data_IF_999875588493
#
_entry.id   IF_999875588493
#
_cell.length_a   1.000
_cell.length_b   1.000
_cell.length_c   1.000
_cell.angle_alpha   90.00
_cell.angle_beta   90.00
_cell.angle_gamma   90.00
#
_symmetry.space_group_name_H-M   'P 1'
#
loop_
_entity.id
_entity.type
_entity.pdbx_description
1 polymer ?
#
# COMPACT_ATOMS: atom_id res chain seq x y z
N UNK A 1 -68.64 -6.25 -13.60
CA UNK A 1 -67.61 -6.16 -14.36
C UNK A 1 -67.18 -4.65 -15.02
N UNK A 2 -66.28 -4.16 -14.35
CA UNK A 2 -66.01 -2.82 -14.28
C UNK A 2 -64.80 -2.58 -15.60
N UNK A 3 -65.39 -1.47 -16.21
CA UNK A 3 -64.13 -0.92 -17.60
C UNK A 3 -63.44 -0.10 -16.34
N UNK A 4 -62.23 -0.02 -16.47
CA UNK A 4 -61.10 0.96 -16.19
C UNK A 4 -60.86 2.06 -17.38
N UNK A 5 -60.93 3.05 -17.06
CA UNK A 5 -60.88 4.25 -18.83
C UNK A 5 -59.54 4.97 -18.32
N UNK A 6 -58.81 4.64 -19.13
CA UNK A 6 -57.35 5.17 -19.08
C UNK A 6 -57.62 6.47 -19.72
N UNK A 7 -56.20 7.51 -18.97
CA UNK A 7 -56.57 9.22 -19.32
C UNK A 7 -55.02 9.15 -20.59
N UNK A 8 -55.26 10.21 -21.08
CA UNK A 8 -54.20 10.50 -22.33
C UNK A 8 -53.14 11.36 -22.00
N UNK A 9 -52.32 11.09 -21.78
CA UNK A 9 -50.87 11.94 -21.72
C UNK A 9 -50.47 13.31 -22.89
N UNK A 10 -50.26 14.48 -22.00
CA UNK A 10 -49.74 15.27 -22.85
C UNK A 10 -49.10 15.53 -23.38
N UNK A 11 -48.34 16.07 -24.23
CA UNK A 11 -46.97 16.00 -25.35
C UNK A 11 -46.56 17.13 -25.00
N UNK A 12 -46.30 17.73 -24.40
CA UNK A 12 -45.76 19.16 -23.74
C UNK A 12 -44.13 19.12 -25.64
N UNK A 13 -44.71 20.43 -26.23
CA UNK A 13 -43.85 20.74 -27.35
C UNK A 13 -43.18 21.89 -26.60
N UNK A 14 -41.90 22.46 -26.56
CA UNK A 14 -41.08 23.26 -25.76
C UNK A 14 -40.38 23.23 -26.98
N UNK A 15 -40.40 24.84 -27.70
CA UNK A 15 -39.59 25.72 -29.02
C UNK A 15 -38.78 25.84 -28.25
N UNK A 16 -37.29 26.30 -29.10
CA UNK A 16 -35.81 26.86 -28.02
C UNK A 16 -36.10 28.14 -28.68
N UNK A 17 -35.43 29.06 -27.69
CA UNK A 17 -35.18 30.10 -27.37
C UNK A 17 -34.08 30.69 -28.75
N UNK A 18 -33.82 30.97 -29.21
CA UNK A 18 -32.53 31.68 -30.11
C UNK A 18 -31.47 32.51 -29.49
N UNK A 19 -30.75 32.30 -29.32
CA UNK A 19 -29.40 33.36 -28.65
C UNK A 19 -28.92 34.44 -29.83
N UNK A 20 -28.80 35.59 -29.31
CA UNK A 20 -28.65 37.11 -30.12
C UNK A 20 -26.87 36.75 -30.28
N UNK A 21 -26.38 37.34 -31.31
CA UNK A 21 -25.30 37.17 -32.08
C UNK A 21 -24.06 38.09 -31.32
N UNK A 22 -23.21 37.83 -30.89
CA UNK A 22 -22.01 38.62 -30.26
C UNK A 22 -21.23 39.51 -31.10
N UNK A 23 -21.00 40.69 -31.12
CA UNK A 23 -20.06 42.17 -31.93
C UNK A 23 -18.78 41.19 -31.60
N UNK A 24 -17.97 41.70 -33.03
CA UNK A 24 -16.62 41.28 -32.84
C UNK A 24 -15.94 42.96 -31.88
N UNK A 25 -14.50 42.41 -31.14
CA UNK A 25 -14.19 43.22 -30.33
C UNK A 25 -12.87 43.02 -31.31
N UNK A 26 -12.39 44.78 -31.99
CA UNK A 26 -11.67 45.00 -32.31
C UNK A 26 -9.92 44.89 -31.71
N UNK A 27 -8.98 44.10 -32.41
CA UNK A 27 -7.83 44.12 -32.24
C UNK A 27 -6.97 45.63 -32.48
N UNK A 28 -6.45 46.15 -31.31
CA UNK A 28 -5.41 46.89 -31.52
C UNK A 28 -4.15 46.68 -31.70
N UNK A 29 -3.02 46.75 -32.86
CA UNK A 29 -1.71 46.49 -33.23
C UNK A 29 -1.00 48.02 -32.65
N UNK A 30 -0.13 46.84 -31.90
CA UNK A 30 1.23 48.16 -31.65
C UNK A 30 1.91 47.78 -32.20
N UNK A 31 2.47 48.31 -33.21
CA UNK A 31 4.49 47.72 -33.64
C UNK A 31 5.32 49.10 -33.19
N UNK A 32 6.68 48.22 -33.20
CA UNK A 32 7.42 49.02 -33.20
C UNK A 32 8.61 49.65 -32.32
N UNK A 33 9.79 49.44 -32.01
CA UNK A 33 11.06 49.02 -33.15
C UNK A 33 12.23 49.83 -31.98
N UNK A 34 13.25 48.29 -32.41
CA UNK A 34 14.52 48.85 -32.52
C UNK A 34 15.65 49.31 -31.18
N UNK A 35 16.87 49.14 -30.77
CA UNK A 35 17.87 48.85 -31.43
C UNK A 35 18.50 48.01 -30.34
N UNK A 36 19.66 47.25 -30.13
CA UNK A 36 21.64 47.35 -30.27
C UNK A 36 21.67 47.75 -29.25
N UNK A 37 22.33 47.15 -28.77
CA UNK A 37 23.99 47.02 -28.77
C UNK A 37 24.68 45.43 -27.39
N UNK A 38 25.83 45.33 -28.03
CA UNK A 38 26.78 44.31 -27.49
C UNK A 38 27.72 44.82 -26.13
N UNK A 39 28.24 43.97 -25.36
CA UNK A 39 29.41 43.42 -24.90
C UNK A 39 28.97 42.82 -23.83
N UNK A 40 30.52 41.88 -22.72
CA UNK A 40 31.65 41.46 -23.14
C UNK A 40 31.97 40.84 -22.20
N UNK A 41 32.70 39.36 -22.81
CA UNK A 41 33.52 38.86 -21.79
C UNK A 41 33.61 38.91 -20.16
N UNK A 42 33.90 37.10 -20.16
CA UNK A 42 34.60 37.11 -18.58
C UNK A 42 35.73 35.85 -18.99
N UNK A 43 36.51 36.35 -18.87
CA UNK A 43 37.95 35.84 -18.69
C UNK A 43 38.30 35.52 -16.90
N UNK A 44 38.03 34.57 -16.72
CA UNK A 44 39.76 34.46 -15.37
C UNK A 44 39.88 32.81 -15.20
N UNK A 45 41.27 33.01 -15.75
CA UNK A 45 41.91 31.90 -15.44
C UNK A 45 42.93 32.49 -14.58
N UNK A 46 43.60 31.12 -13.57
CA UNK A 46 44.66 31.45 -12.35
C UNK A 46 44.40 31.07 -10.96
N UNK A 47 44.27 30.61 -10.14
CA UNK A 47 46.16 29.87 -10.26
C UNK A 47 46.27 28.60 -8.48
N UNK A 48 47.11 27.88 -8.62
CA UNK A 48 47.66 26.90 -7.97
C UNK A 48 48.35 28.10 -6.42
N UNK A 49 48.18 27.35 -5.31
CA UNK A 49 48.70 28.30 -4.13
C UNK A 49 48.44 26.97 -2.84
N UNK A 50 48.76 26.20 -2.90
CA UNK A 50 50.25 26.43 -1.49
C UNK A 50 50.09 25.43 -0.06
N UNK A 51 50.69 24.37 -0.02
CA UNK A 51 50.50 23.93 1.72
C UNK A 51 51.13 24.68 2.66
N UNK A 52 50.22 24.73 4.19
CA UNK A 52 50.94 24.19 5.44
C UNK A 52 50.12 23.68 6.18
N UNK A 53 51.44 22.95 7.02
CA UNK A 53 51.07 21.82 8.39
C UNK A 53 50.98 22.85 9.71
N UNK A 54 49.82 22.81 10.34
CA UNK A 54 50.24 23.13 11.89
C UNK A 54 49.74 21.55 12.42
N UNK A 55 50.44 21.12 13.14
CA UNK A 55 50.38 20.15 14.53
C UNK A 55 49.83 20.69 15.36
N UNK A 56 48.57 20.66 16.26
CA UNK A 56 48.46 20.43 17.38
C UNK A 56 47.79 19.27 18.67
N UNK A 57 48.58 18.79 19.38
CA UNK A 57 48.59 17.67 20.07
C UNK A 57 47.81 18.48 21.47
N UNK A 58 46.62 17.87 21.78
CA UNK A 58 45.55 17.61 23.50
C UNK A 58 45.43 16.51 23.56
N UNK A 59 46.02 15.84 24.69
CA UNK A 59 46.08 14.83 25.51
C UNK A 59 44.83 15.15 26.04
N UNK A 60 43.21 14.47 26.68
CA UNK A 60 42.56 14.51 27.51
C UNK A 60 42.05 13.04 28.45
N UNK A 61 42.39 12.62 29.34
CA UNK A 61 42.14 11.19 30.33
C UNK A 61 40.67 11.19 30.15
N UNK A 62 39.59 10.30 30.58
CA UNK A 62 39.15 10.15 31.57
C UNK A 62 39.77 9.64 32.38
N UNK A 63 38.94 10.10 33.71
CA UNK A 63 39.06 9.22 35.11
C UNK A 63 37.78 8.97 35.35
N UNK A 64 37.70 7.34 35.98
CA UNK A 64 36.94 7.51 36.79
C UNK A 64 36.68 7.73 37.99
N UNK A 65 35.23 7.54 38.67
CA UNK A 65 35.38 7.17 40.10
C UNK A 65 34.46 6.18 40.43
N UNK A 66 34.97 4.94 41.15
CA UNK A 66 34.02 3.90 41.67
C UNK A 66 33.71 4.03 43.60
N UNK A 67 32.78 4.13 43.58
CA UNK A 67 32.33 3.22 45.13
C UNK A 67 30.99 3.64 45.20
N UNK A 68 29.83 2.68 45.98
CA UNK A 68 29.99 1.77 46.76
C UNK A 68 28.71 3.12 47.88
N UNK A 69 27.91 2.14 48.54
CA UNK A 69 26.91 1.46 48.90
C UNK A 69 25.73 1.56 49.56
N UNK A 70 24.92 0.32 49.37
CA UNK A 70 24.80 -0.64 50.62
C UNK A 70 22.89 -0.64 50.25
N UNK A 71 22.32 -2.04 51.02
CA UNK A 71 21.09 -1.99 51.25
C UNK A 71 20.21 -2.76 50.94
N UNK A 72 20.30 -4.01 50.16
CA UNK A 72 19.09 -4.83 51.61
C UNK A 72 17.69 -4.57 51.56
N UNK A 73 16.68 -5.39 51.07
CA UNK A 73 15.76 -5.90 52.00
C UNK A 73 15.00 -6.92 50.77
N UNK A 74 15.12 -8.43 51.44
CA UNK A 74 14.62 -9.13 50.64
C UNK A 74 12.98 -9.37 51.09
N UNK A 75 12.02 -9.39 50.74
CA UNK A 75 10.69 -10.08 50.69
C UNK A 75 10.34 -11.28 49.68
N UNK A 76 10.74 -12.29 50.59
CA UNK A 76 10.30 -13.79 50.13
C UNK A 76 8.76 -13.45 49.85
N UNK A 77 8.06 -13.66 48.85
CA UNK A 77 6.30 -14.42 49.10
C UNK A 77 6.60 -15.61 48.57
N UNK A 78 6.07 -16.91 49.21
CA UNK A 78 6.17 -17.59 48.68
C UNK A 78 3.90 -18.32 47.82
N UNK A 79 4.02 -18.07 46.82
CA UNK A 79 2.38 -18.61 46.21
C UNK A 79 2.66 -20.08 45.75
N UNK A 80 1.95 -20.60 46.81
CA UNK A 80 2.02 -21.93 46.70
C UNK A 80 0.62 -22.31 45.87
N UNK A 81 1.29 -22.33 44.05
CA UNK A 81 -0.49 -22.77 43.45
C UNK A 81 -0.34 -24.39 43.72
N UNK A 82 -1.52 -24.91 44.05
CA UNK A 82 -1.84 -26.45 43.50
C UNK A 82 -2.53 -26.45 42.37
N UNK A 83 -1.79 -27.57 41.78
CA UNK A 83 -2.29 -28.18 40.54
C UNK A 83 -3.40 -28.86 40.65
N UNK A 84 -4.73 -29.03 39.96
CA UNK A 84 -5.63 -30.52 40.11
C UNK A 84 -4.84 -31.61 39.28
N UNK A 85 -4.75 -32.87 40.09
CA UNK A 85 -4.58 -34.12 38.99
C UNK A 85 -6.09 -34.43 38.91
N UNK A 86 -5.70 -34.71 37.64
CA UNK A 86 -7.24 -35.45 37.15
C UNK A 86 -6.23 -36.71 36.66
N UNK A 87 -6.99 -37.39 37.08
CA UNK A 87 -6.62 -39.38 36.43
C UNK A 87 -7.72 -39.54 35.73
N UNK A 88 -7.42 -39.84 34.46
CA UNK A 88 -8.29 -40.93 34.09
C UNK A 88 -6.71 -42.25 32.98
N UNK A 89 -7.28 -43.34 33.42
CA UNK A 89 -6.29 -44.36 32.75
C UNK A 89 -7.20 -45.06 31.98
N UNK A 90 -6.45 -45.56 31.04
CA UNK A 90 -6.85 -45.98 30.15
C UNK A 90 -6.24 -47.24 29.38
N UNK A 91 -6.67 -48.49 29.48
CA UNK A 91 -5.78 -50.16 29.44
C UNK A 91 -5.05 -49.63 28.22
N UNK A 92 -3.61 -50.12 28.22
CA UNK A 92 -2.90 -51.23 26.97
C UNK A 92 -3.67 -52.51 25.83
N UNK A 93 -3.45 -52.41 25.07
CA UNK A 93 -3.57 -53.58 24.37
C UNK A 93 -2.34 -53.80 23.68
N UNK A 94 -1.41 -55.19 23.14
CA UNK A 94 -0.45 -54.89 22.81
C UNK A 94 -0.25 -54.97 21.22
N UNK A 95 0.78 -54.76 20.26
CA UNK A 95 1.71 -55.28 19.18
C UNK A 95 1.14 -55.94 18.30
N UNK A 96 1.17 -55.94 16.70
CA UNK A 96 1.06 -56.89 15.54
C UNK A 96 2.20 -55.89 15.20
N UNK A 97 3.54 -56.75 15.01
CA UNK A 97 4.45 -56.65 13.78
C UNK A 97 4.24 -56.08 12.01
N UNK A 98 4.71 -55.77 11.48
CA UNK A 98 4.20 -55.77 10.00
C UNK A 98 5.70 -56.65 9.64
N UNK A 99 5.82 -57.59 8.32
CA UNK A 99 6.38 -57.96 8.00
C UNK A 99 7.45 -57.58 7.21
N UNK A 100 8.49 -58.03 7.15
CA UNK A 100 9.57 -57.75 6.38
C UNK A 100 9.15 -58.32 4.55
N UNK A 101 9.46 -56.90 3.84
CA UNK A 101 9.15 -57.54 2.04
C UNK A 101 10.52 -58.18 1.79
N UNK A 102 10.10 -59.13 1.40
CA UNK A 102 11.57 -60.00 0.47
C UNK A 102 11.79 -59.04 -0.68
N UNK A 103 13.49 -59.62 -0.69
CA UNK A 103 14.22 -59.12 -1.96
C UNK A 103 13.44 -59.59 -3.03
N UNK A 104 13.65 -59.27 -3.98
CA UNK A 104 13.72 -59.76 -5.51
C UNK A 104 14.97 -60.02 -5.75
N UNK A 105 15.40 -60.76 -7.11
CA UNK A 105 16.35 -61.26 -7.40
C UNK A 105 16.99 -60.65 -8.76
N UNK A 106 17.55 -59.57 -8.63
CA UNK A 106 18.17 -59.23 -10.34
C UNK A 106 18.53 -59.94 -11.01
N UNK A 107 17.55 -60.31 -12.02
CA UNK A 107 17.58 -60.63 -13.35
C UNK A 107 18.38 -59.73 -14.45
N UNK A 108 18.98 -60.02 -15.36
CA UNK A 108 19.67 -59.71 -16.55
C UNK A 108 19.77 -58.13 -17.28
N UNK A 109 20.74 -57.96 -17.13
CA UNK A 109 20.89 -56.40 -18.21
C UNK A 109 20.16 -56.23 -19.66
N UNK A 110 19.36 -55.86 -19.45
CA UNK A 110 19.04 -55.48 -20.97
C UNK A 110 18.58 -54.02 -21.09
N UNK A 111 19.19 -53.13 -22.36
CA UNK A 111 18.92 -51.73 -22.47
C UNK A 111 18.96 -50.77 -21.63
N UNK A 112 20.27 -49.94 -21.16
CA UNK A 112 20.14 -49.02 -20.61
C UNK A 112 19.05 -47.71 -20.87
N UNK A 113 18.43 -47.61 -20.10
CA UNK A 113 17.48 -45.97 -20.73
C UNK A 113 18.50 -44.85 -19.85
N UNK A 114 17.99 -44.23 -21.34
CA UNK A 114 18.72 -42.76 -20.75
C UNK A 114 18.90 -41.92 -19.34
N UNK A 115 20.34 -41.76 -19.52
CA UNK A 115 20.67 -40.88 -18.17
C UNK A 115 19.51 -40.14 -17.77
N UNK A 116 19.61 -40.50 -16.08
CA UNK A 116 18.39 -39.18 -15.69
C UNK A 116 18.74 -38.10 -15.47
N UNK A 117 18.11 -37.72 -16.43
CA UNK A 117 17.69 -35.61 -16.58
C UNK A 117 18.01 -35.04 -14.31
N UNK A 118 19.40 -34.79 -14.51
CA UNK A 118 19.74 -34.24 -13.18
C UNK A 118 18.42 -33.24 -12.85
N UNK A 119 17.93 -33.04 -11.81
CA UNK A 119 16.84 -32.34 -11.25
C UNK A 119 17.49 -31.03 -11.41
N UNK A 120 16.32 -29.94 -12.08
CA UNK A 120 16.99 -29.05 -11.64
C UNK A 120 16.54 -27.97 -10.66
N UNK A 121 17.37 -27.74 -9.94
CA UNK A 121 16.73 -27.21 -8.58
C UNK A 121 16.64 -25.02 -8.96
N UNK A 122 15.61 -24.83 -8.98
CA UNK A 122 14.96 -23.75 -9.63
C UNK A 122 15.80 -22.58 -8.96
N UNK A 123 16.62 -22.48 -7.61
CA UNK A 123 17.37 -21.10 -7.42
C UNK A 123 18.64 -21.44 -8.14
N UNK A 124 19.46 -22.70 -8.24
CA UNK A 124 20.60 -22.43 -8.50
C UNK A 124 20.88 -22.44 -10.11
N UNK A 125 19.70 -22.41 -10.87
CA UNK A 125 19.94 -22.07 -12.34
C UNK A 125 19.69 -20.83 -12.32
N UNK A 126 18.53 -19.77 -11.49
CA UNK A 126 18.93 -18.34 -11.89
C UNK A 126 19.76 -18.37 -11.45
N UNK A 127 20.43 -18.20 -10.30
CA UNK A 127 22.05 -18.02 -9.79
C UNK A 127 22.58 -17.64 -10.72
N UNK A 128 22.87 -19.43 -11.54
CA UNK A 128 23.64 -19.61 -12.58
C UNK A 128 24.03 -18.71 -13.89
N UNK A 129 22.65 -18.15 -13.93
CA UNK A 129 22.85 -17.43 -15.32
C UNK A 129 23.19 -16.12 -14.38
N UNK A 130 22.77 -15.20 -13.79
CA UNK A 130 22.97 -14.11 -13.40
C UNK A 130 24.91 -13.87 -13.06
N UNK A 131 25.37 -14.80 -12.39
CA UNK A 131 27.04 -15.40 -12.28
C UNK A 131 27.56 -15.42 -13.65
N UNK A 132 27.21 -15.43 -14.05
CA UNK A 132 27.74 -15.57 -15.68
C UNK A 132 28.63 -14.45 -16.17
N UNK A 133 29.50 -14.27 -16.68
CA UNK A 133 30.63 -13.14 -17.45
C UNK A 133 29.34 -12.30 -18.66
N UNK A 134 28.49 -12.90 -19.43
CA UNK A 134 27.33 -12.33 -20.07
C UNK A 134 26.11 -13.30 -19.58
N UNK A 135 25.28 -12.25 -19.10
CA UNK A 135 24.35 -13.28 -18.21
C UNK A 135 23.05 -13.16 -19.10
N UNK A 136 22.84 -11.95 -20.36
CA UNK A 136 22.10 -12.37 -21.14
C UNK A 136 22.35 -13.44 -22.58
N UNK A 137 23.59 -13.54 -22.92
CA UNK A 137 23.78 -15.03 -23.35
C UNK A 137 23.78 -16.07 -22.83
N UNK A 138 23.81 -15.83 -21.36
CA UNK A 138 23.88 -17.63 -20.52
C UNK A 138 21.89 -17.31 -20.86
N UNK A 139 20.80 -16.58 -20.44
CA UNK A 139 19.78 -16.92 -20.53
C UNK A 139 19.28 -17.10 -21.57
N UNK A 140 19.67 -16.66 -22.80
CA UNK A 140 19.45 -17.31 -24.01
C UNK A 140 19.80 -18.54 -24.25
N UNK A 141 21.50 -18.83 -24.16
CA UNK A 141 21.38 -20.41 -24.21
C UNK A 141 20.43 -21.27 -23.41
N UNK A 142 19.74 -21.01 -22.18
CA UNK A 142 18.84 -21.79 -21.53
C UNK A 142 17.74 -21.69 -21.85
N UNK A 143 16.99 -20.27 -22.66
CA UNK A 143 15.67 -20.48 -23.44
C UNK A 143 15.65 -21.36 -24.64
N UNK A 144 17.25 -21.35 -25.47
CA UNK A 144 17.30 -22.84 -26.24
C UNK A 144 17.03 -24.05 -26.02
N UNK A 145 17.45 -24.45 -24.33
CA UNK A 145 17.31 -25.84 -24.00
C UNK A 145 15.82 -25.82 -23.74
N UNK A 146 14.81 -25.40 -23.83
CA UNK A 146 13.65 -25.44 -24.01
C UNK A 146 12.75 -26.14 -24.64
N UNK A 147 12.31 -27.07 -25.01
CA UNK A 147 11.45 -27.72 -25.48
C UNK A 147 9.86 -26.30 -25.78
N UNK A 148 9.18 -26.34 -27.07
CA UNK A 148 8.61 -25.89 -27.43
C UNK A 148 7.57 -25.23 -26.58
N UNK A 149 7.12 -26.26 -25.48
CA UNK A 149 6.68 -26.03 -24.12
C UNK A 149 7.53 -25.80 -22.67
N UNK A 150 7.85 -25.09 -22.51
CA UNK A 150 8.45 -24.70 -20.90
C UNK A 150 7.51 -25.27 -20.17
N UNK A 151 8.62 -26.12 -18.95
CA UNK A 151 7.52 -26.40 -17.95
C UNK A 151 7.48 -25.49 -17.27
N UNK A 152 6.49 -25.66 -16.06
CA UNK A 152 6.05 -24.38 -14.92
C UNK A 152 7.51 -23.56 -14.19
N UNK A 153 8.62 -24.85 -13.74
CA UNK A 153 9.89 -24.42 -13.07
C UNK A 153 10.62 -24.08 -14.17
N UNK A 154 10.80 -24.27 -15.47
CA UNK A 154 11.67 -23.40 -16.39
C UNK A 154 10.91 -22.06 -16.84
N UNK A 155 9.96 -22.31 -17.05
CA UNK A 155 8.88 -20.20 -17.46
C UNK A 155 9.89 -20.35 -15.74
N UNK A 156 9.47 -20.17 -14.93
CA UNK A 156 9.82 -19.02 -13.45
C UNK A 156 11.26 -18.94 -13.41
N UNK A 157 12.27 -20.19 -13.50
CA UNK A 157 13.42 -19.95 -13.80
C UNK A 157 13.99 -18.34 -14.57
N UNK A 158 13.09 -18.65 -16.09
CA UNK A 158 13.64 -18.15 -17.33
C UNK A 158 13.44 -16.52 -16.78
N UNK A 159 11.66 -15.97 -16.17
CA UNK A 159 11.11 -14.56 -16.24
C UNK A 159 11.85 -14.38 -14.98
N UNK A 160 12.17 -15.14 -13.73
CA UNK A 160 13.03 -14.59 -12.60
C UNK A 160 14.34 -14.48 -12.81
N UNK A 161 15.14 -15.27 -13.91
CA UNK A 161 16.44 -14.35 -14.28
C UNK A 161 15.97 -13.30 -14.88
N UNK A 162 15.53 -13.22 -15.64
CA UNK A 162 15.23 -11.62 -16.80
C UNK A 162 14.59 -10.62 -15.87
N UNK A 163 13.86 -10.24 -14.89
CA UNK A 163 13.02 -9.74 -13.81
C UNK A 163 14.38 -9.24 -12.78
N UNK A 164 15.34 -10.13 -12.46
CA UNK A 164 16.56 -9.55 -11.97
C UNK A 164 17.48 -8.98 -13.05
N UNK A 165 17.80 -9.29 -14.42
CA UNK A 165 18.42 -8.81 -15.20
C UNK A 165 18.05 -7.32 -15.77
N UNK A 166 17.21 -7.49 -15.50
CA UNK A 166 16.28 -5.58 -15.97
C UNK A 166 16.42 -4.61 -14.64
N UNK A 167 16.78 -5.21 -13.37
CA UNK A 167 16.52 -4.04 -12.56
C UNK A 167 17.92 -3.38 -12.20
N UNK A 168 18.97 -3.72 -12.71
CA UNK A 168 20.03 -3.17 -12.79
C UNK A 168 20.11 -1.98 -14.04
N UNK A 169 20.08 -2.52 -15.50
CA UNK A 169 19.66 -2.06 -16.45
C UNK A 169 19.05 -0.98 -16.54
N UNK A 170 17.91 -0.93 -16.00
CA UNK A 170 16.74 0.02 -16.05
C UNK A 170 17.44 0.93 -15.29
N UNK A 171 17.94 1.13 -14.31
CA UNK A 171 18.47 2.47 -13.60
C UNK A 171 19.86 3.18 -14.46
N UNK A 172 20.54 2.32 -14.86
CA UNK A 172 21.48 2.88 -16.05
C UNK A 172 21.70 3.00 -17.42
N UNK A 173 20.36 2.34 -18.08
CA UNK A 173 20.27 2.24 -19.15
C UNK A 173 19.00 2.09 -20.00
N UNK A 174 18.06 2.81 -19.21
CA UNK A 174 16.71 2.72 -19.37
C UNK A 174 16.63 3.28 -20.78
N UNK A 175 15.91 2.12 -22.04
CA UNK A 175 15.68 2.58 -23.36
C UNK A 175 17.03 1.84 -23.97
N UNK A 176 18.01 1.14 -23.27
CA UNK A 176 19.61 1.04 -23.83
C UNK A 176 19.23 -0.52 -24.66
N UNK A 177 20.37 -0.59 -25.53
CA UNK A 177 20.52 -1.83 -26.87
C UNK A 177 20.53 -3.38 -25.85
N UNK A 178 20.77 -3.44 -24.72
CA UNK A 178 20.60 -4.57 -23.88
C UNK A 178 19.19 -5.01 -23.09
N UNK A 179 18.64 -3.71 -22.70
CA UNK A 179 17.05 -3.71 -22.47
C UNK A 179 16.19 -4.87 -23.85
N UNK A 180 16.76 -3.77 -24.38
CA UNK A 180 15.82 -3.91 -26.19
C UNK A 180 16.09 -5.52 -26.49
N UNK A 181 17.49 -6.43 -26.53
CA UNK A 181 17.60 -7.29 -26.56
C UNK A 181 16.73 -8.32 -25.62
N UNK A 182 16.83 -8.10 -24.51
CA UNK A 182 16.78 -8.95 -23.36
C UNK A 182 15.09 -9.21 -23.29
N UNK A 183 13.93 -7.94 -23.76
CA UNK A 183 12.81 -8.08 -24.19
C UNK A 183 12.72 -8.04 -25.36
N UNK A 184 13.49 -8.65 -26.31
CA UNK A 184 12.73 -9.60 -27.56
C UNK A 184 13.20 -10.69 -27.25
N UNK A 185 14.56 -11.67 -26.25
CA UNK A 185 14.63 -13.08 -26.20
C UNK A 185 13.29 -13.47 -25.16
N UNK A 186 12.87 -12.47 -24.38
CA UNK A 186 11.82 -13.16 -23.62
C UNK A 186 10.56 -12.95 -24.06
N UNK A 187 10.01 -11.97 -24.51
CA UNK A 187 8.71 -11.49 -25.32
C UNK A 187 8.55 -12.59 -27.12
N UNK A 188 9.88 -13.40 -27.32
CA UNK A 188 9.95 -14.26 -28.63
C UNK A 188 9.65 -15.64 -28.05
N UNK A 189 9.67 -15.81 -26.87
CA UNK A 189 9.10 -17.49 -26.01
C UNK A 189 8.14 -16.98 -25.24
N UNK A 190 7.54 -15.84 -25.14
CA UNK A 190 6.34 -15.75 -23.60
C UNK A 190 5.57 -16.42 -24.21
N UNK A 191 4.73 -17.09 -25.00
CA UNK A 191 3.84 -18.27 -25.68
C UNK A 191 4.53 -19.25 -24.95
N UNK A 192 5.42 -20.06 -24.77
CA UNK A 192 5.74 -21.22 -24.81
C UNK A 192 5.91 -21.43 -22.50
N UNK A 193 5.90 -20.08 -22.27
CA UNK A 193 5.46 -20.38 -21.06
C UNK A 193 4.45 -20.37 -20.63
N UNK A 194 3.95 -21.42 -19.16
CA UNK A 194 2.87 -22.24 -18.67
C UNK A 194 1.99 -21.30 -17.73
N UNK A 195 2.51 -20.40 -17.09
CA UNK A 195 1.80 -19.39 -16.05
C UNK A 195 2.28 -17.99 -16.65
N UNK A 196 1.59 -17.30 -17.10
CA UNK A 196 1.74 -15.80 -18.23
C UNK A 196 1.26 -14.84 -16.69
N UNK A 197 0.43 -15.22 -15.61
CA UNK A 197 -0.23 -14.34 -14.89
C UNK A 197 0.40 -14.39 -13.62
N UNK A 198 1.19 -15.33 -13.03
CA UNK A 198 1.30 -15.21 -11.75
C UNK A 198 2.97 -14.37 -11.59
N UNK A 199 3.12 -15.14 -10.36
CA UNK A 199 4.37 -13.80 -9.58
C UNK A 199 5.23 -13.48 -11.02
N UNK A 200 6.52 -14.06 -10.89
CA UNK A 200 7.20 -13.66 -12.03
C UNK A 200 7.08 -12.79 -13.24
N UNK A 201 5.54 -13.47 -13.79
CA UNK A 201 5.30 -12.92 -15.36
C UNK A 201 4.98 -11.24 -14.83
N UNK A 202 4.31 -11.16 -14.02
CA UNK A 202 4.01 -9.62 -13.26
C UNK A 202 4.96 -8.94 -13.53
N UNK A 203 5.58 -9.46 -12.27
CA UNK A 203 7.01 -8.34 -12.00
C UNK A 203 8.17 -8.44 -12.90
N UNK A 204 8.05 -9.42 -13.82
CA UNK A 204 8.88 -8.91 -15.36
C UNK A 204 8.09 -7.95 -16.12
N UNK A 205 6.85 -8.05 -16.23
CA UNK A 205 6.51 -7.31 -17.02
C UNK A 205 6.86 -5.60 -15.88
N UNK A 206 6.33 -5.55 -15.18
CA UNK A 206 6.63 -4.42 -14.23
C UNK A 206 8.03 -3.65 -14.30
N UNK A 207 9.12 -4.60 -14.21
CA UNK A 207 10.04 -4.43 -14.52
C UNK A 207 10.32 -3.91 -16.00
N UNK A 208 9.74 -4.65 -16.71
CA UNK A 208 9.98 -4.48 -18.44
C UNK A 208 9.06 -3.12 -18.59
N UNK A 209 8.22 -2.45 -18.26
CA UNK A 209 7.95 -1.22 -18.53
C UNK A 209 8.42 -0.02 -17.85
N UNK A 210 9.44 -0.42 -16.78
CA UNK A 210 10.03 0.79 -15.96
C UNK A 210 11.38 0.60 -16.82
N UNK A 211 12.05 -0.36 -17.81
CA UNK A 211 13.22 -0.71 -18.11
C UNK A 211 13.13 -0.18 -19.56
N UNK A 212 11.90 0.01 -20.37
CA UNK A 212 11.53 0.01 -22.30
C UNK A 212 11.99 1.22 -22.57
N UNK A 213 12.11 2.51 -22.12
CA UNK A 213 12.12 3.78 -22.27
C UNK A 213 11.03 4.37 -23.31
N UNK A 214 11.18 5.07 -24.37
CA UNK A 214 10.24 5.47 -24.86
C UNK A 214 9.50 4.22 -26.50
N UNK A 215 10.41 3.35 -26.32
CA UNK A 215 9.73 2.38 -27.66
C UNK A 215 8.50 1.87 -27.45
N UNK A 216 7.63 2.56 -28.18
CA UNK A 216 6.43 2.38 -28.65
C UNK A 216 6.06 0.91 -29.05
N UNK A 217 6.79 0.26 -30.04
CA UNK A 217 6.95 -1.08 -30.33
C UNK A 217 6.80 -2.09 -29.39
N UNK A 218 7.71 -2.18 -28.54
CA UNK A 218 8.03 -2.71 -27.12
C UNK A 218 6.94 -2.78 -26.25
N UNK A 219 6.71 -1.35 -26.50
CA UNK A 219 5.43 -1.17 -25.16
C UNK A 219 3.72 -1.58 -25.47
N UNK A 220 3.91 -1.57 -27.10
CA UNK A 220 2.55 -1.83 -27.64
C UNK A 220 2.64 -3.55 -27.20
N UNK A 221 3.57 -4.41 -27.74
CA UNK A 221 3.77 -5.78 -27.11
C UNK A 221 3.50 -6.33 -25.95
N UNK A 222 4.67 -5.43 -24.83
CA UNK A 222 4.31 -6.19 -23.52
C UNK A 222 2.12 -5.60 -23.00
N UNK A 223 2.10 -4.02 -23.51
CA UNK A 223 0.95 -3.74 -23.15
C UNK A 223 0.08 -4.98 -23.37
N UNK A 224 -0.15 -5.67 -24.86
CA UNK A 224 -1.16 -6.76 -24.95
C UNK A 224 -0.82 -7.87 -24.26
N UNK A 225 -0.04 -8.16 -23.06
CA UNK A 225 0.80 -9.67 -22.16
C UNK A 225 0.37 -9.01 -20.64
N UNK A 226 -0.54 -7.63 -20.54
CA UNK A 226 -1.16 -7.42 -19.52
C UNK A 226 -2.11 -8.24 -18.90
N UNK A 227 -2.44 -8.52 -18.28
CA UNK A 227 -3.82 -9.56 -17.27
C UNK A 227 -5.21 -7.89 -17.10
N UNK A 228 -6.27 -8.85 -17.24
CA UNK A 228 -7.09 -7.39 -17.26
C UNK A 228 -7.30 -7.32 -15.40
N UNK A 229 -6.64 -8.83 -14.42
CA UNK A 229 -7.07 -8.63 -13.00
C UNK A 229 -5.31 -7.80 -12.18
N UNK A 230 -4.23 -7.20 -13.51
CA UNK A 230 -2.96 -6.78 -13.30
C UNK A 230 -3.22 -6.26 -12.20
N UNK A 231 -2.05 -6.04 -11.41
CA UNK A 231 -2.26 -5.49 -9.93
C UNK A 231 -1.93 -3.78 -10.42
N UNK A 232 -2.42 -3.21 -9.53
CA UNK A 232 -2.05 -1.26 -9.67
C UNK A 232 -0.96 -1.08 -10.05
N UNK A 233 0.32 -1.29 -9.21
CA UNK A 233 1.52 -1.17 -9.61
C UNK A 233 2.02 -1.67 -10.97
N UNK A 234 1.46 -2.51 -11.67
CA UNK A 234 1.98 -2.74 -13.05
C UNK A 234 0.97 -1.92 -14.14
N UNK A 235 -0.77 -1.20 -13.74
CA UNK A 235 -0.75 -0.39 -14.69
C UNK A 235 -0.58 0.81 -14.40
N UNK A 236 0.05 0.95 -12.74
CA UNK A 236 0.65 2.58 -13.17
C UNK A 236 2.21 1.95 -13.61
N UNK A 237 2.82 1.20 -14.03
CA UNK A 237 4.16 1.23 -14.77
C UNK A 237 3.78 1.45 -16.48
N UNK A 238 2.69 0.83 -16.86
CA UNK A 238 2.05 0.98 -18.17
C UNK A 238 1.62 2.37 -18.34
N UNK A 239 1.03 3.09 -17.81
CA UNK A 239 0.95 4.53 -18.21
C UNK A 239 2.34 5.12 -18.09
N UNK A 240 3.06 5.04 -16.98
CA UNK A 240 4.02 5.46 -17.26
C UNK A 240 5.25 5.38 -18.60
N UNK A 241 5.06 4.31 -18.40
CA UNK A 241 5.86 4.25 -20.30
C UNK A 241 4.78 4.67 -21.05
N UNK A 242 3.86 4.47 -21.72
CA UNK A 242 3.32 5.06 -22.32
C UNK A 242 3.38 6.91 -22.45
N UNK A 243 3.31 7.54 -21.15
CA UNK A 243 3.93 8.74 -20.99
C UNK A 243 5.09 9.42 -21.46
N UNK A 244 5.87 8.35 -21.06
CA UNK A 244 7.48 8.39 -21.67
C UNK A 244 7.59 8.20 -23.29
N UNK A 245 6.98 7.18 -23.70
CA UNK A 245 6.64 6.92 -25.52
C UNK A 245 6.08 8.30 -25.88
N UNK A 246 5.23 9.40 -25.56
CA UNK A 246 4.44 10.61 -25.88
C UNK A 246 3.21 10.25 -26.61
N UNK A 247 2.69 8.84 -26.36
CA UNK A 247 1.20 8.37 -26.49
C UNK A 247 0.40 8.92 -25.89
N UNK A 248 0.07 9.74 -26.13
CA UNK A 248 -1.00 10.74 -25.38
C UNK A 248 -2.16 9.81 -24.95
N UNK A 249 -3.50 9.57 -25.85
CA UNK A 249 -4.17 8.65 -25.74
C UNK A 249 -4.26 7.57 -25.36
N UNK A 250 -3.29 6.61 -25.56
CA UNK A 250 -2.90 5.44 -24.96
C UNK A 250 -2.66 5.62 -23.56
N UNK A 251 -1.73 6.48 -23.15
CA UNK A 251 -1.45 7.11 -21.80
C UNK A 251 -2.25 7.17 -20.65
N UNK A 252 -3.78 8.13 -21.56
CA UNK A 252 -4.81 8.42 -20.58
C UNK A 252 -5.89 7.28 -20.43
N UNK A 253 -5.46 6.31 -21.10
CA UNK A 253 -6.46 5.26 -21.14
C UNK A 253 -5.84 4.34 -19.80
N UNK A 254 -4.89 3.89 -20.35
CA UNK A 254 -3.60 3.43 -18.99
C UNK A 254 -3.62 4.22 -17.74
N UNK A 255 -3.62 5.84 -17.60
CA UNK A 255 -4.24 6.29 -16.06
C UNK A 255 -5.33 5.93 -15.49
N UNK A 256 -6.20 6.12 -16.56
CA UNK A 256 -7.73 5.26 -16.15
C UNK A 256 -8.10 4.11 -15.37
N UNK A 257 -7.61 2.79 -16.65
CA UNK A 257 -6.97 2.09 -15.91
C UNK A 257 -6.68 1.88 -14.18
N UNK A 258 -5.49 2.56 -14.14
CA UNK A 258 -4.60 2.66 -12.84
C UNK A 258 -5.14 3.51 -11.76
N UNK A 259 -6.17 4.13 -11.97
CA UNK A 259 -7.11 4.57 -10.96
C UNK A 259 -8.18 4.25 -10.68
N UNK A 260 -8.54 3.49 -11.54
CA UNK A 260 -9.72 2.41 -11.70
C UNK A 260 -9.41 1.10 -10.54
N UNK A 261 -8.06 0.80 -10.62
CA UNK A 261 -7.65 -0.37 -9.91
C UNK A 261 -6.58 0.26 -8.40
N UNK A 262 -6.96 1.44 -8.33
CA UNK A 262 -6.87 1.77 -6.65
C UNK A 262 -5.52 2.48 -6.86
N UNK A 263 -4.29 2.89 -8.40
CA UNK A 263 -3.71 3.91 -8.00
C UNK A 263 -3.60 5.25 -7.72
N UNK A 264 -3.54 6.05 -6.70
CA UNK A 264 -3.79 7.21 -6.64
C UNK A 264 -3.63 8.52 -7.64
N UNK A 265 -4.48 9.34 -7.54
CA UNK A 265 -4.16 10.66 -8.03
C UNK A 265 -2.88 11.25 -7.96
N UNK A 266 -2.35 10.91 -6.51
CA UNK A 266 -1.30 11.71 -6.04
C UNK A 266 0.43 11.27 -6.34
N UNK A 267 0.23 9.91 -6.78
CA UNK A 267 1.33 9.16 -7.35
C UNK A 267 1.59 9.72 -8.69
N UNK A 268 0.80 9.76 -9.46
CA UNK A 268 0.64 10.22 -10.89
C UNK A 268 1.35 11.67 -11.41
N UNK A 269 1.10 12.78 -9.98
CA UNK A 269 0.95 13.92 -10.06
C UNK A 269 2.97 14.08 -9.61
N UNK A 270 3.35 13.38 -8.94
CA UNK A 270 5.08 13.22 -8.10
C UNK A 270 5.55 12.41 -9.45
N UNK A 271 5.15 11.93 -10.46
CA UNK A 271 6.08 10.85 -11.22
C UNK A 271 6.68 12.11 -12.28
N UNK A 272 7.64 11.89 -12.37
CA UNK A 272 8.78 12.93 -13.28
C UNK A 272 8.15 12.64 -14.48
N UNK A 273 7.33 11.28 -15.17
CA UNK A 273 7.48 10.55 -16.22
C UNK A 273 6.15 11.43 -16.93
N UNK A 274 5.19 12.09 -15.88
CA UNK A 274 3.79 12.80 -16.38
C UNK A 274 4.27 14.02 -15.83
N UNK A 275 5.23 14.83 -15.88
CA UNK A 275 5.21 15.92 -16.24
C UNK A 275 5.38 16.72 -16.94
N UNK A 276 4.75 16.67 -18.47
CA UNK A 276 4.51 17.38 -19.62
C UNK A 276 3.03 17.40 -19.75
N UNK A 277 2.50 16.25 -18.80
CA UNK A 277 0.78 16.39 -19.21
C UNK A 277 -0.04 16.90 -17.72
N UNK A 278 0.62 17.44 -16.73
CA UNK A 278 0.31 18.36 -15.86
C UNK A 278 -0.73 19.34 -15.96
N UNK A 279 -0.41 19.59 -16.69
CA UNK A 279 -1.40 21.38 -17.01
C UNK A 279 -2.32 20.63 -18.77
N UNK A 280 -2.39 18.99 -18.86
CA UNK A 280 -3.35 18.94 -19.33
C UNK A 280 -4.63 18.64 -18.84
N UNK A 281 -5.84 19.70 -19.72
CA UNK A 281 -6.94 19.82 -19.04
C UNK A 281 -8.02 17.93 -18.80
N UNK A 282 -7.65 16.95 -20.21
CA UNK A 282 -8.16 16.55 -19.89
C UNK A 282 -7.51 15.27 -18.99
N UNK A 283 -6.26 15.48 -18.60
CA UNK A 283 -5.26 14.77 -17.70
C UNK A 283 -5.92 15.35 -16.51
N UNK A 284 -6.06 16.58 -15.93
CA UNK A 284 -6.12 17.15 -14.54
C UNK A 284 -7.97 16.10 -14.65
N UNK A 285 -8.90 16.36 -15.58
CA UNK A 285 -9.95 16.14 -15.55
C UNK A 285 -10.26 14.51 -14.73
N UNK A 286 -9.44 14.11 -15.76
CA UNK A 286 -8.87 12.40 -15.47
C UNK A 286 -8.59 12.15 -13.81
N UNK A 287 -7.61 12.68 -13.33
CA UNK A 287 -7.10 12.40 -11.76
C UNK A 287 -8.21 13.24 -11.03
N UNK A 288 -8.57 14.30 -11.25
CA UNK A 288 -10.16 14.64 -10.34
C UNK A 288 -11.42 13.88 -10.37
N UNK A 289 -11.44 13.03 -11.18
CA UNK A 289 -12.86 12.28 -11.70
C UNK A 289 -12.43 10.82 -10.73
N UNK A 290 -10.79 10.68 -10.57
CA UNK A 290 -10.18 9.10 -10.06
C UNK A 290 -10.27 9.60 -8.44
N UNK A 291 -10.97 10.61 -7.90
CA UNK A 291 -11.29 10.64 -6.55
C UNK A 291 -12.09 9.84 -5.82
N UNK A 292 -12.39 8.91 -6.16
CA UNK A 292 -12.46 8.06 -5.17
C UNK A 292 -11.64 8.43 -4.24
N UNK A 293 -11.74 8.56 -3.11
CA UNK A 293 -10.93 9.27 -2.09
C UNK A 293 -9.76 8.32 -1.31
N UNK A 294 -8.60 8.87 -2.39
CA UNK A 294 -7.43 8.52 -1.62
C UNK A 294 -7.52 10.13 -1.02
N UNK A 295 -8.66 10.27 0.24
CA UNK A 295 -9.15 11.21 1.07
C UNK A 295 -7.41 12.06 0.57
N UNK A 296 -7.02 13.54 0.33
CA UNK A 296 -6.34 14.42 0.38
C UNK A 296 -5.69 14.66 1.65
N UNK A 297 -4.76 14.44 2.10
CA UNK A 297 -4.34 14.64 3.37
C UNK A 297 -4.43 16.09 4.20
N UNK A 298 -5.80 16.87 3.96
CA UNK A 298 -5.91 17.78 3.92
C UNK A 298 -6.41 17.70 5.76
N UNK A 299 -5.85 17.34 6.73
CA UNK A 299 -6.21 17.23 7.96
C UNK A 299 -6.58 18.64 8.74
N UNK A 300 -5.80 19.65 8.39
CA UNK A 300 -6.03 21.21 8.56
C UNK A 300 -7.31 21.59 9.05
N UNK A 301 -8.53 21.68 7.64
CA UNK A 301 -10.02 21.67 8.07
C UNK A 301 -10.73 20.97 9.56
N UNK A 302 -9.96 19.92 9.98
CA UNK A 302 -10.57 19.14 11.18
C UNK A 302 -9.98 19.34 12.11
N UNK A 303 -8.50 20.10 12.12
CA UNK A 303 -7.83 19.83 13.00
C UNK A 303 -8.01 20.81 14.25
N UNK A 304 -8.90 22.12 13.93
CA UNK A 304 -9.76 22.99 14.86
C UNK A 304 -10.68 21.98 15.82
N UNK A 305 -11.41 21.65 15.09
CA UNK A 305 -12.46 20.93 15.53
C UNK A 305 -12.07 19.43 16.44
N UNK A 306 -11.46 18.74 15.92
CA UNK A 306 -11.27 17.46 16.82
C UNK A 306 -10.25 18.54 17.98
N UNK A 307 -9.22 18.76 18.24
CA UNK A 307 -8.65 19.58 18.96
C UNK A 307 -9.97 20.13 20.52
N UNK A 308 -10.56 20.96 19.67
CA UNK A 308 -11.74 21.53 20.88
C UNK A 308 -12.84 20.14 21.57
N UNK A 309 -12.89 19.64 20.98
CA UNK A 309 -13.66 18.68 21.09
C UNK A 309 -12.87 17.61 21.92
N UNK A 310 -11.74 17.32 21.93
CA UNK A 310 -10.56 16.62 23.12
C UNK A 310 -10.40 17.19 23.43
N UNK A 311 -9.60 18.47 23.68
CA UNK A 311 -9.64 19.16 24.86
C UNK A 311 -10.92 19.33 25.87
N UNK A 312 -12.24 19.75 25.21
CA UNK A 312 -13.85 19.66 26.01
C UNK A 312 -14.26 18.17 26.81
N UNK A 313 -13.81 16.99 26.17
CA UNK A 313 -13.61 15.91 26.69
C UNK A 313 -12.85 15.13 28.14
N UNK A 314 -11.22 15.75 27.74
CA UNK A 314 -10.41 16.02 28.83
C UNK A 314 -10.34 16.65 29.80
N UNK A 315 -10.83 17.87 29.45
CA UNK A 315 -11.16 18.62 30.69
C UNK A 315 -12.04 18.16 31.67
N UNK A 316 -13.88 17.84 31.29
CA UNK A 316 -14.81 16.86 31.45
C UNK A 316 -14.10 15.79 32.67
N UNK A 317 -13.20 15.21 32.47
CA UNK A 317 -12.73 13.93 33.05
C UNK A 317 -11.78 14.44 34.13
N UNK A 318 -11.22 15.52 34.12
CA UNK A 318 -10.19 16.04 34.76
C UNK A 318 -11.06 16.83 36.18
N UNK A 319 -12.56 17.41 35.70
CA UNK A 319 -13.54 18.01 36.28
C UNK A 319 -13.89 16.80 37.48
N UNK A 320 -14.27 15.70 37.16
CA UNK A 320 -14.92 14.41 37.96
C UNK A 320 -13.63 13.61 38.68
N UNK A 321 -12.03 14.27 38.63
CA UNK A 321 -11.08 13.64 38.47
C UNK A 321 -10.64 12.06 38.77
N UNK A 322 -10.79 12.08 37.06
CA UNK A 322 -11.06 11.11 36.22
C UNK A 322 -9.64 11.16 35.30
N UNK A 323 -8.92 10.28 35.23
CA UNK A 323 -7.56 10.31 33.97
C UNK A 323 -7.51 9.98 32.78
N UNK A 324 -7.09 11.35 32.05
CA UNK A 324 -6.83 11.19 30.70
C UNK A 324 -5.47 11.16 30.41
N UNK A 325 -5.04 9.97 29.54
CA UNK A 325 -3.67 9.83 29.02
C UNK A 325 -3.85 10.01 27.63
N UNK A 326 -2.60 10.82 27.18
CA UNK A 326 -2.56 11.08 25.79
C UNK A 326 -1.36 10.73 25.85
N UNK A 327 -0.98 10.15 24.55
CA UNK A 327 0.31 9.92 24.18
C UNK A 327 0.81 11.05 23.10
N UNK A 328 2.08 11.40 22.66
CA UNK A 328 2.72 12.54 22.11
C UNK A 328 2.03 11.84 20.31
N UNK A 329 1.49 13.39 20.12
CA UNK A 329 1.28 13.60 18.60
C UNK A 329 2.11 13.06 17.44
N UNK A 330 2.00 12.03 16.63
CA UNK A 330 1.90 11.08 15.18
C UNK A 330 3.08 12.69 14.20
N UNK A 331 4.05 12.06 13.64
CA UNK A 331 3.91 13.15 12.41
C UNK A 331 2.93 12.28 11.10
N UNK A 332 2.53 13.37 10.43
CA UNK A 332 1.75 12.65 9.29
C UNK A 332 1.96 11.33 8.41
N UNK A 333 3.60 11.66 8.01
CA UNK A 333 4.12 10.16 7.83
C UNK A 333 3.86 9.41 8.14
N UNK A 334 4.05 9.41 9.21
CA UNK A 334 4.09 7.78 10.33
C UNK A 334 2.33 7.35 10.62
N UNK A 335 1.56 8.29 10.35
CA UNK A 335 0.35 7.92 9.95
C UNK A 335 0.14 7.17 8.34
N UNK A 336 0.43 8.02 7.50
CA UNK A 336 0.56 7.39 5.95
C UNK A 336 1.06 5.85 6.11
N UNK A 337 2.22 6.21 7.13
CA UNK A 337 3.09 4.43 7.05
C UNK A 337 2.14 3.84 7.70
N UNK A 338 1.49 3.87 8.88
CA UNK A 338 0.34 2.98 9.71
C UNK A 338 -0.69 2.44 8.47
N UNK A 339 -1.32 3.27 7.80
CA UNK A 339 -2.25 3.10 6.35
C UNK A 339 -1.43 1.80 5.74
N UNK A 340 -0.31 2.40 5.00
CA UNK A 340 0.11 1.26 4.00
C UNK A 340 0.46 0.23 5.13
N UNK A 341 0.81 -0.31 6.16
CA UNK A 341 1.08 -1.30 6.47
C UNK A 341 -0.32 -2.00 6.96
N UNK A 342 -1.08 -1.81 7.11
CA UNK A 342 -2.47 -2.35 7.28
C UNK A 342 -3.46 -2.70 5.75
N UNK A 343 -3.04 -1.94 5.36
CA UNK A 343 -3.67 -1.28 3.48
C UNK A 343 -4.82 -1.04 3.99
N UNK A 344 -5.35 0.25 4.99
CA UNK A 344 -6.59 0.77 5.24
C UNK A 344 -6.13 1.73 4.80
N UNK A 345 -7.56 2.39 4.99
CA UNK A 345 -7.24 4.27 5.11
C UNK A 345 -8.55 4.82 6.01
N UNK A 346 -7.71 5.72 7.17
CA UNK A 346 -7.99 6.72 7.89
C UNK A 346 -9.04 7.45 7.50
N UNK A 347 -10.28 8.04 8.17
CA UNK A 347 -10.85 9.14 7.68
C UNK A 347 -9.82 10.52 8.51
N UNK A 348 -10.03 11.75 7.47
CA UNK A 348 -9.19 12.93 8.10
C UNK A 348 -9.21 13.33 9.40
N UNK A 349 -10.36 13.51 10.08
CA UNK A 349 -10.63 14.09 11.30
C UNK A 349 -9.90 13.02 12.35
N UNK A 350 -9.77 11.60 11.62
CA UNK A 350 -9.25 10.68 12.81
C UNK A 350 -7.33 10.67 12.47
N UNK A 351 -6.70 10.95 11.04
CA UNK A 351 -5.70 11.12 11.09
C UNK A 351 -5.08 12.67 11.80
N UNK A 352 -6.02 14.05 11.72
CA UNK A 352 -5.91 14.58 12.51
C UNK A 352 -5.82 14.32 14.47
N UNK A 353 -6.80 13.55 14.50
CA UNK A 353 -6.66 13.09 15.92
C UNK A 353 -4.98 12.21 16.56
N UNK A 354 -4.90 11.45 15.15
CA UNK A 354 -3.51 10.98 15.61
C UNK A 354 -2.50 11.64 15.91
N UNK A 355 -2.12 13.11 14.52
CA UNK A 355 -1.40 14.14 14.90
C UNK A 355 -1.57 15.33 16.04
N UNK A 356 -2.60 15.02 16.69
CA UNK A 356 -2.80 15.85 17.82
C UNK A 356 -2.28 14.96 18.72
N UNK A 357 -2.89 13.28 18.92
CA UNK A 357 -2.15 12.77 19.78
C UNK A 357 -2.57 11.15 19.51
N UNK A 358 -1.45 10.13 19.17
CA UNK A 358 -0.40 9.11 18.66
C UNK A 358 -1.51 8.27 19.65
N UNK A 359 -2.55 8.14 19.68
CA UNK A 359 -3.29 7.07 20.69
C UNK A 359 -3.39 7.76 21.80
N UNK A 360 -4.56 7.34 22.64
CA UNK A 360 -4.79 7.92 24.03
C UNK A 360 -5.87 6.81 24.80
N UNK A 361 -5.70 7.12 25.88
CA UNK A 361 -6.70 6.53 27.16
C UNK A 361 -7.68 7.52 27.54
N UNK A 362 -9.38 7.43 27.80
CA UNK A 362 -9.90 8.21 28.35
C UNK A 362 -10.84 7.11 29.22
N UNK A 363 -11.20 7.68 30.48
CA UNK A 363 -11.14 6.90 31.62
C UNK A 363 -11.17 5.77 31.15
N UNK A 364 -11.79 4.40 30.53
CA UNK A 364 -12.10 3.21 30.17
C UNK A 364 -11.84 2.86 28.71
N UNK A 365 -11.44 4.13 27.40
CA UNK A 365 -11.67 4.07 26.57
C UNK A 365 -10.30 4.05 25.67
N UNK A 366 -9.70 3.18 25.21
CA UNK A 366 -8.24 3.36 24.49
C UNK A 366 -8.74 3.21 22.81
N UNK A 367 -8.09 4.61 22.51
CA UNK A 367 -7.95 4.94 21.33
C UNK A 367 -6.89 4.56 20.75
N UNK A 368 -6.94 3.83 18.82
CA UNK A 368 -5.96 3.35 18.82
C UNK A 368 -4.68 4.20 18.04
N UNK A 369 -3.34 4.03 17.95
CA UNK A 369 -2.84 5.01 17.80
C UNK A 369 -1.56 4.53 16.54
N UNK A 370 -0.93 4.88 15.55
CA UNK A 370 -0.20 4.31 14.86
C UNK A 370 0.60 3.18 15.26
N UNK A 371 0.76 2.74 16.17
CA UNK A 371 1.87 1.61 16.50
C UNK A 371 0.65 0.30 16.70
N UNK A 372 -1.03 0.54 17.03
CA UNK A 372 -1.46 -0.32 16.69
C UNK A 372 -1.76 -0.65 15.33
N UNK A 373 -1.80 0.00 14.76
CA UNK A 373 -1.87 -0.67 12.81
C UNK A 373 -0.70 -1.30 12.47
N UNK A 374 0.92 -0.69 13.27
CA UNK A 374 1.76 -0.83 12.57
C UNK A 374 2.01 -2.63 13.36
N UNK A 375 1.53 -2.94 14.71
CA UNK A 375 2.02 -3.90 14.63
C UNK A 375 0.79 -4.68 16.02
N UNK A 376 1.04 -6.24 15.94
CA UNK A 376 -0.03 -6.89 16.81
C UNK A 376 -0.16 -6.79 18.50
N UNK A 377 -0.74 -5.57 18.45
CA UNK A 377 -0.87 -4.94 19.96
C UNK A 377 -2.03 -6.13 20.96
N UNK A 378 -2.36 -5.75 21.91
CA UNK A 378 -3.36 -6.31 22.63
C UNK A 378 -4.55 -6.06 22.04
N UNK A 379 -4.53 -4.57 21.84
CA UNK A 379 -5.46 -3.70 21.53
C UNK A 379 -5.73 -3.99 19.74
N UNK A 380 -4.99 -4.35 19.08
CA UNK A 380 -5.23 -4.56 17.85
C UNK A 380 -5.70 -5.92 17.74
N UNK A 381 -5.19 -7.04 18.60
CA UNK A 381 -5.72 -8.25 18.00
C UNK A 381 -7.37 -7.85 18.73
N UNK A 382 -7.40 -7.88 20.33
CA UNK A 382 -8.79 -7.46 20.59
C UNK A 382 -9.79 -7.13 19.07
N UNK A 383 -9.40 -5.82 18.80
CA UNK A 383 -9.87 -5.80 17.43
C UNK A 383 -10.60 -6.53 16.69
N UNK A 384 -9.27 -7.24 16.12
CA UNK A 384 -9.76 -8.44 14.98
C UNK A 384 -10.70 -9.56 15.56
N UNK A 385 -10.59 -9.78 17.02
CA UNK A 385 -11.30 -10.97 17.53
C UNK A 385 -12.33 -10.37 17.59
N UNK A 386 -12.99 -9.56 18.02
CA UNK A 386 -14.19 -8.90 17.35
C UNK A 386 -14.93 -8.99 16.21
N UNK A 387 -13.96 -8.08 15.15
CA UNK A 387 -14.33 -7.77 13.98
C UNK A 387 -14.73 -9.65 13.65
N UNK A 388 -13.63 -10.54 13.45
CA UNK A 388 -13.84 -12.29 13.45
C UNK A 388 -14.99 -12.55 13.99
N UNK A 389 -15.10 -12.54 15.41
CA UNK A 389 -16.10 -12.94 15.79
C UNK A 389 -17.72 -12.20 15.20
N UNK A 390 -17.58 -11.26 15.24
CA UNK A 390 -19.19 -10.18 14.37
C UNK A 390 -19.46 -10.67 13.13
N UNK A 391 -18.25 -11.33 12.38
CA UNK A 391 -18.93 -12.14 10.70
C UNK A 391 -19.53 -13.15 11.27
N UNK A 392 -18.70 -14.12 12.38
CA UNK A 392 -19.21 -15.57 12.80
C UNK A 392 -20.69 -15.33 13.20
N UNK A 393 -21.30 -14.09 14.00
CA UNK A 393 -22.15 -13.97 14.43
C UNK A 393 -23.32 -13.36 13.14
N UNK A 394 -22.83 -13.50 11.95
CA UNK A 394 -23.79 -12.76 11.15
C UNK A 394 -23.86 -11.37 10.74
N UNK A 395 -22.82 -10.70 11.59
CA UNK A 395 -22.98 -9.38 11.56
C UNK A 395 -22.29 -9.08 9.88
N UNK A 396 -22.98 -8.60 8.84
CA UNK A 396 -22.73 -8.81 7.66
C UNK A 396 -21.68 -7.55 7.11
N UNK A 397 -19.93 -7.34 6.95
CA UNK A 397 -19.47 -6.05 6.69
C UNK A 397 -19.00 -5.72 7.84
N UNK A 398 -18.93 -5.51 8.64
CA UNK A 398 -18.07 -4.99 9.91
C UNK A 398 -16.75 -5.88 9.85
N UNK A 399 -15.99 -6.68 9.16
CA UNK A 399 -14.67 -7.52 8.72
C UNK A 399 -14.42 -6.33 7.77
N UNK A 400 -15.24 -5.24 7.19
CA UNK A 400 -14.04 -4.39 6.24
C UNK A 400 -14.28 -2.54 7.06
N UNK A 401 -14.92 -3.14 8.31
CA UNK A 401 -14.67 -1.50 8.71
C UNK A 401 -13.11 -1.78 9.47
N UNK A 402 -13.14 -0.28 9.78
CA UNK A 402 -11.34 -0.05 10.83
C UNK A 402 -11.37 0.21 11.72
N UNK A 403 -11.06 -0.65 13.20
CA UNK A 403 -11.24 0.04 14.89
C UNK A 403 -10.27 1.28 14.91
N UNK A 404 -10.94 2.04 15.53
CA UNK A 404 -10.52 3.03 15.80
C UNK A 404 -10.01 3.63 17.67
N UNK A 405 -11.14 2.86 18.48
CA UNK A 405 -11.34 3.00 19.37
C UNK A 405 -12.07 1.57 20.29
N UNK A 406 -11.52 0.99 21.54
CA UNK A 406 -12.35 0.27 22.24
C UNK A 406 -13.02 1.09 22.85
N UNK A 407 -14.20 1.16 23.56
CA UNK A 407 -14.89 1.87 24.16
C UNK A 407 -15.52 1.57 25.45
N UNK A 408 -14.60 0.61 26.63
CA UNK A 408 -14.72 0.37 27.80
C UNK A 408 -15.10 -0.69 28.24
N UNK A 409 -16.43 -0.93 26.83
CA UNK A 409 -16.74 -2.76 27.09
C UNK A 409 -15.54 -3.82 26.40
N UNK A 410 -15.83 -5.05 26.22
CA UNK A 410 -15.25 -5.93 25.14
C UNK A 410 -15.71 -5.91 23.74
N UNK A 411 -17.14 -5.61 23.80
CA UNK A 411 -17.98 -5.84 22.56
C UNK A 411 -18.47 -4.54 22.14
N UNK A 412 -18.02 -3.16 22.71
CA UNK A 412 -18.09 -1.57 22.59
C UNK A 412 -16.73 -1.24 22.39
N UNK A 413 -17.23 -0.99 20.39
CA UNK A 413 -16.28 -0.62 19.39
C UNK A 413 -16.33 1.19 18.60
N UNK A 414 -15.95 1.86 18.74
CA UNK A 414 -15.64 2.59 17.69
C UNK A 414 -14.89 2.70 16.53
N UNK A 415 -15.94 1.84 15.52
CA UNK A 415 -14.93 1.53 13.80
C UNK A 415 -15.18 2.93 12.82
N UNK A 416 -14.73 3.09 11.97
CA UNK A 416 -15.26 3.60 10.61
C UNK A 416 -15.16 2.58 9.81
N UNK A 417 -16.27 2.73 8.86
CA UNK A 417 -16.82 2.31 7.83
C UNK A 417 -16.85 2.90 6.66
N UNK A 418 -15.60 2.40 5.80
CA UNK A 418 -15.05 3.23 4.47
C UNK A 418 -16.35 3.07 3.34
N UNK A 419 -17.13 2.48 3.32
CA UNK A 419 -18.17 1.32 2.33
C UNK A 419 -19.55 2.09 2.64
N UNK A 420 -19.44 2.49 3.41
CA UNK A 420 -21.10 2.97 4.60
C UNK A 420 -22.22 2.03 4.29
N UNK A 421 -21.60 1.01 4.37
CA UNK A 421 -22.73 -0.31 4.76
C UNK A 421 -23.42 -0.13 5.42
N UNK A 422 -23.48 0.24 6.65
CA UNK A 422 -24.26 0.62 8.01
C UNK A 422 -24.99 2.15 7.82
N UNK A 423 -24.37 2.87 6.55
CA UNK A 423 -25.13 4.27 6.54
C UNK A 423 -25.36 4.57 5.05
N UNK A 424 -25.87 3.56 4.39
CA UNK A 424 -26.76 3.46 3.29
C UNK A 424 -25.89 3.91 1.87
N UNK A 425 -24.83 3.66 1.91
CA UNK A 425 -23.70 3.88 0.96
C UNK A 425 -22.31 4.96 1.34
N UNK A 426 -23.04 5.71 2.47
CA UNK A 426 -22.30 6.89 2.83
C UNK A 426 -20.87 6.73 3.90
N UNK A 427 -19.62 6.26 3.74
CA UNK A 427 -18.65 6.39 4.65
C UNK A 427 -19.05 7.25 6.11
N UNK A 428 -18.64 6.37 6.99
CA UNK A 428 -18.47 6.83 8.34
C UNK A 428 -18.16 6.45 9.46
N UNK A 429 -18.66 6.90 10.78
CA UNK A 429 -18.34 6.36 11.82
C UNK A 429 -19.13 5.39 12.57
N UNK A 430 -19.20 4.32 13.18
CA UNK A 430 -20.11 3.51 13.70
C UNK A 430 -19.70 3.03 15.25
N UNK A 431 -20.32 3.80 15.84
CA UNK A 431 -20.03 3.59 17.19
C UNK A 431 -21.41 2.40 17.15
N UNK A 432 -20.23 1.15 17.80
CA UNK A 432 -21.09 -0.31 18.47
C UNK A 432 -21.16 -0.24 19.93
N UNK A 433 -22.58 -0.51 20.50
CA UNK A 433 -22.71 -0.61 21.82
C UNK A 433 -23.22 -1.71 21.94
N UNK A 434 -22.42 -3.04 22.62
CA UNK A 434 -22.58 -4.53 22.26
C UNK A 434 -23.33 -4.91 21.08
N UNK A 435 -24.91 -5.11 20.58
CA UNK A 435 -25.12 -5.75 19.79
C UNK A 435 -26.13 -3.99 18.58
N UNK A 436 -25.81 -2.48 19.58
CA UNK A 436 -26.49 -1.82 18.60
C UNK A 436 -25.45 -1.56 17.96
N UNK A 437 -26.17 -1.27 16.35
CA UNK A 437 -25.24 -0.19 15.77
C UNK A 437 -25.72 1.68 15.66
N UNK A 438 -24.70 2.59 16.66
CA UNK A 438 -25.08 3.57 16.40
C UNK A 438 -24.05 4.62 15.39
N UNK A 439 -24.73 4.78 14.09
CA UNK A 439 -24.13 5.88 13.16
C UNK A 439 -24.14 7.26 13.84
N UNK A 440 -22.63 7.48 13.40
CA UNK A 440 -21.96 8.79 13.93
C UNK A 440 -21.28 9.72 12.52
N UNK A 441 -22.08 10.86 12.58
CA UNK A 441 -21.57 12.12 11.32
C UNK A 441 -20.23 12.50 11.22
N UNK A 442 -19.36 12.40 12.27
CA UNK A 442 -17.60 12.59 12.37
C UNK A 442 -17.37 12.10 13.76
N UNK A 443 -15.87 12.69 14.29
CA UNK A 443 -15.23 12.05 14.79
C UNK A 443 -15.52 13.22 16.21
N UNK A 444 -15.66 14.08 16.03
CA UNK A 444 -16.38 15.46 17.11
C UNK A 444 -17.38 14.80 17.38
N UNK A 445 -18.17 14.82 16.94
CA UNK A 445 -19.98 14.02 17.45
C UNK A 445 -19.25 12.51 18.32
N UNK A 446 -18.77 11.73 17.92
CA UNK A 446 -18.03 10.68 18.44
C UNK A 446 -17.12 10.96 19.95
N UNK A 447 -16.74 11.94 19.95
CA UNK A 447 -15.56 12.56 21.50
C UNK A 447 -16.89 13.32 21.88
N UNK A 448 -18.09 14.06 21.55
CA UNK A 448 -18.99 14.93 22.31
C UNK A 448 -19.95 13.75 22.67
N UNK A 449 -20.20 12.88 22.38
CA UNK A 449 -20.79 11.83 22.64
C UNK A 449 -20.30 10.92 24.25
N UNK A 450 -18.99 10.75 23.77
CA UNK A 450 -18.33 9.97 25.09
C UNK A 450 -18.26 11.03 26.22
N UNK A 451 -18.13 12.67 26.12
CA UNK A 451 -18.25 13.80 26.84
C UNK A 451 -19.46 13.72 27.57
N UNK A 452 -20.73 13.33 26.87
CA UNK A 452 -21.67 13.41 27.39
C UNK A 452 -22.12 12.11 28.67
N UNK A 453 -21.68 11.00 28.04
CA UNK A 453 -21.61 10.01 28.69
C UNK A 453 -20.57 10.19 30.43
N UNK A 454 -19.68 10.54 30.01
CA UNK A 454 -19.04 10.64 31.26
C UNK A 454 -19.75 11.86 32.34
N UNK A 455 -20.29 13.00 31.80
CA UNK A 455 -20.72 13.86 32.62
C UNK A 455 -21.74 12.75 33.44
N UNK A 456 -23.06 12.29 32.19
CA UNK A 456 -24.14 11.74 33.04
C UNK A 456 -23.72 10.36 33.87
N UNK A 457 -22.66 9.71 33.90
CA UNK A 457 -22.01 8.77 34.73
C UNK A 457 -21.49 9.42 35.90
N UNK A 458 -20.36 10.08 35.66
CA UNK A 458 -19.76 10.10 37.16
C UNK A 458 -20.14 11.63 37.81
N UNK A 459 -21.20 12.77 37.01
CA UNK A 459 -21.92 13.26 37.57
C UNK A 459 -23.26 13.18 38.61
N UNK A 460 -23.61 11.74 38.36
CA UNK A 460 -24.89 11.32 39.58
C UNK A 460 -24.33 10.46 40.60
N UNK A 461 -22.28 10.63 40.54
CA UNK A 461 -21.78 9.91 41.80
C UNK A 461 -21.41 10.91 42.90
#
# INVERSE_FOLDING_TARGET
MAKAKAKPMNKSTAKPTAMPPRKPVKAKAAKAKVALEAKAKVRAKAKLGQRSKTKVTAKAKPSKPAAKTAAKTAAKSKSKLQAPTAKSATKAQPARKPAKPAKPKSRAAADAPDAPHKAITGGGEVVRILDADDPIAALRAFLHKIPAGATPQQGEIALGAAQLLLLPIAREHRGGPEVKQLLDLVLGRWSSFPERTGFHAQEFLRNAFAAIGDDRERIARLTALVPLDASPELRFNVACALAVAGDRDAMMRATDAALSSGVSAAQFRRDEDFAPYLDDPQFQALLDRSAAPAIPVDIARYFGSVRASLDSAVRTLREFGEVAKLEPPATLDAVLAAERARKIQLPNDFRALLTICDGMTLWDHVFFGTVDYRNDTDLAKSARAYLESSVSLGATGLDECVPLANWGQPNDWLLYDPHGRFRGGTPGYLLMLNADECPLDGLSHALDRFERIARDVLGTN
#
